data_IF_645957572844
#
_entry.id   IF_645957572844
#
_cell.length_a   1.000
_cell.length_b   1.000
_cell.length_c   1.000
_cell.angle_alpha   90.00
_cell.angle_beta   90.00
_cell.angle_gamma   90.00
#
_symmetry.space_group_name_H-M   'P 1'
#
loop_
_entity.id
_entity.type
_entity.pdbx_description
1 polymer ?
#
# COMPACT_ATOMS: atom_id res chain seq x y z
N UNK A 1 -3.00 7.39 7.06
CA UNK A 1 -2.65 6.67 6.35
C UNK A 1 -3.13 6.46 5.31
N UNK A 2 -2.80 6.38 3.69
CA UNK A 2 -3.21 5.64 2.55
C UNK A 2 -2.19 4.94 1.56
N UNK A 3 -2.38 3.74 1.21
CA UNK A 3 -1.29 3.02 0.37
C UNK A 3 -1.76 2.62 -0.93
N UNK A 4 -1.46 3.02 -2.16
CA UNK A 4 -1.77 2.64 -3.19
C UNK A 4 -0.79 2.10 -4.05
N UNK A 5 -1.26 0.24 -4.16
CA UNK A 5 -0.50 -0.49 -5.34
C UNK A 5 -0.93 -0.44 -6.19
N UNK A 6 -0.08 -0.40 -7.36
CA UNK A 6 -0.47 -0.85 -8.94
C UNK A 6 1.01 -1.82 -9.38
N UNK A 7 0.36 -2.40 -10.26
CA UNK A 7 1.46 -3.63 -10.45
C UNK A 7 2.63 -3.07 -10.93
N UNK A 8 3.02 -1.94 -11.05
CA UNK A 8 4.33 -1.55 -10.92
C UNK A 8 4.92 -0.15 -10.29
N UNK A 9 3.93 0.36 -9.49
CA UNK A 9 3.76 1.24 -8.43
C UNK A 9 3.80 1.14 -7.10
N UNK A 10 3.98 2.20 -6.20
CA UNK A 10 3.44 2.18 -5.06
C UNK A 10 3.49 3.46 -4.22
N UNK A 11 2.14 4.03 -4.03
CA UNK A 11 2.19 5.47 -3.39
C UNK A 11 1.40 5.52 -1.87
N UNK A 12 2.76 6.12 -1.03
CA UNK A 12 2.25 6.22 0.01
C UNK A 12 1.85 7.96 0.62
N UNK A 13 1.05 7.99 1.20
CA UNK A 13 0.08 9.20 1.81
C UNK A 13 -0.03 9.29 3.09
N UNK A 14 1.24 10.12 3.81
CA UNK A 14 1.29 10.57 5.47
C UNK A 14 0.10 11.21 5.38
N UNK A 15 -0.88 11.33 6.61
CA UNK A 15 -1.76 12.75 7.36
C UNK A 15 -2.26 13.33 6.29
N UNK A 16 -3.52 12.83 5.33
CA UNK A 16 -4.00 13.62 4.81
C UNK A 16 -3.04 13.97 3.14
N UNK A 17 -2.18 13.48 2.78
CA UNK A 17 -1.44 14.07 2.18
C UNK A 17 -0.19 14.92 2.45
N UNK A 18 -0.13 15.39 3.49
CA UNK A 18 0.73 16.25 4.22
C UNK A 18 2.80 15.89 3.86
N UNK A 19 2.57 14.52 3.52
CA UNK A 19 3.69 14.22 3.43
C UNK A 19 3.39 12.90 2.38
N UNK A 20 4.19 12.72 0.88
CA UNK A 20 3.90 11.43 -0.15
C UNK A 20 5.46 11.22 -0.61
N UNK A 21 5.56 10.09 -0.49
CA UNK A 21 6.23 8.71 -1.33
C UNK A 21 5.63 8.38 -2.20
N UNK A 22 6.21 8.19 -3.68
CA UNK A 22 6.29 7.75 -4.62
C UNK A 22 6.90 7.03 -5.42
N UNK A 23 7.05 5.33 -5.39
CA UNK A 23 8.06 4.77 -5.86
C UNK A 23 7.89 3.62 -7.10
N UNK A 24 8.60 3.23 -8.27
CA UNK A 24 8.69 2.23 -8.58
C UNK A 24 8.86 1.13 -8.18
N UNK A 25 8.15 -0.06 -8.45
CA UNK A 25 8.44 -1.24 -7.95
C UNK A 25 8.44 -2.50 -8.99
N UNK A 26 8.99 -3.97 -9.01
CA UNK A 26 8.89 -4.77 -9.88
C UNK A 26 8.78 -5.91 -9.03
N UNK A 27 7.45 -5.98 -8.38
CA UNK A 27 7.49 -7.47 -8.03
C UNK A 27 7.27 -8.29 -8.45
N UNK A 28 7.45 -9.78 -8.60
CA UNK A 28 6.97 -11.36 -8.92
C UNK A 28 5.74 -11.26 -8.68
N UNK A 29 5.39 -11.77 -10.23
CA UNK A 29 4.06 -11.98 -10.66
C UNK A 29 3.63 -13.30 -9.55
N UNK A 30 4.08 -14.17 -8.82
CA UNK A 30 3.68 -15.58 -7.95
C UNK A 30 3.71 -15.30 -6.48
N UNK A 31 3.87 -13.76 -6.19
CA UNK A 31 3.89 -13.06 -4.73
C UNK A 31 3.57 -11.76 -4.52
N UNK A 32 2.43 -11.49 -4.60
CA UNK A 32 1.36 -10.12 -4.01
C UNK A 32 1.14 -10.46 -2.84
N UNK A 33 1.56 -10.63 -1.48
CA UNK A 33 1.03 -10.15 -0.01
C UNK A 33 1.39 -8.87 0.58
N UNK A 34 0.63 -8.61 1.47
CA UNK A 34 0.46 -7.42 2.16
C UNK A 34 0.44 -7.76 4.03
N UNK A 35 2.00 -7.78 4.14
CA UNK A 35 2.19 -8.44 6.01
C UNK A 35 2.62 -6.94 7.07
N UNK A 36 1.97 -7.49 7.77
CA UNK A 36 1.84 -6.43 9.06
C UNK A 36 3.44 -6.97 9.93
N UNK A 37 4.09 -6.51 9.83
CA UNK A 37 5.75 -6.73 10.75
C UNK A 37 6.36 -5.94 11.48
N UNK A 38 5.66 -5.29 13.01
CA UNK A 38 5.94 -4.57 13.69
C UNK A 38 7.16 -5.00 14.60
N UNK A 39 8.35 -4.32 14.48
CA UNK A 39 9.89 -4.63 14.89
C UNK A 39 9.54 -3.28 16.23
N UNK A 40 10.26 -4.39 17.03
CA UNK A 40 10.67 -3.78 18.27
C UNK A 40 10.27 -3.37 19.36
N UNK A 41 8.43 -3.79 19.51
CA UNK A 41 7.45 -3.63 20.49
C UNK A 41 6.33 -3.70 19.67
N UNK A 42 4.90 -3.86 20.84
CA UNK A 42 3.30 -4.05 20.32
C UNK A 42 3.33 -2.91 19.63
N UNK A 43 3.13 -2.75 18.34
CA UNK A 43 2.04 -1.53 17.64
C UNK A 43 0.56 -2.37 17.34
N UNK A 44 -0.33 -1.75 16.92
CA UNK A 44 -1.67 -1.76 16.67
C UNK A 44 -2.10 -0.60 15.75
N UNK A 45 -2.74 -1.34 14.57
CA UNK A 45 -3.51 -0.46 13.30
C UNK A 45 -5.00 -0.13 14.28
N UNK A 46 -4.96 1.03 14.99
CA UNK A 46 -6.69 1.56 14.93
C UNK A 46 -7.69 0.98 14.08
N UNK A 47 -7.69 0.78 12.51
CA UNK A 47 -8.76 0.74 12.12
C UNK A 47 -8.08 0.71 10.07
N UNK A 48 -7.54 -0.58 10.17
CA UNK A 48 -7.00 -0.65 9.13
C UNK A 48 -8.66 -1.19 7.96
N UNK A 49 -8.29 -0.79 6.84
CA UNK A 49 -9.21 -0.85 5.42
C UNK A 49 -8.52 -1.09 4.52
N UNK A 50 -9.32 -2.01 3.82
CA UNK A 50 -8.18 -2.77 2.37
C UNK A 50 -9.82 -2.81 1.31
N UNK A 51 -9.52 -2.45 0.10
CA UNK A 51 -9.98 -2.01 -1.24
C UNK A 51 -9.09 -2.86 -2.39
N UNK A 52 -10.21 -3.71 -3.36
CA UNK A 52 -9.68 -4.34 -4.33
C UNK A 52 -9.64 -2.48 -5.07
N UNK A 53 -8.89 -2.06 -6.17
CA UNK A 53 -8.60 -1.25 -7.02
C UNK A 53 -9.27 -1.88 -8.51
N UNK A 54 -10.20 -1.39 -8.98
CA UNK A 54 -10.79 -1.59 -10.17
C UNK A 54 -9.53 -1.15 -11.11
N UNK A 55 -9.55 -2.16 -12.52
CA UNK A 55 -8.57 -1.24 -13.72
C UNK A 55 -9.68 0.16 -14.39
N UNK A 56 -8.98 0.89 -14.43
CA UNK A 56 -9.55 2.21 -15.26
C UNK A 56 -9.51 1.61 -16.73
N UNK A 57 -8.94 0.80 -17.07
CA UNK A 57 -9.08 0.45 -18.47
C UNK A 57 -10.08 -0.39 -18.81
N UNK A 58 -10.37 -1.23 -18.00
CA UNK A 58 -11.24 -2.70 -18.14
C UNK A 58 -12.35 -2.38 -17.08
N UNK A 59 -13.84 -2.65 -17.38
CA UNK A 59 -14.45 -2.47 -16.56
C UNK A 59 -14.55 -3.95 -15.73
#
# INVERSE_FOLDING_TARGET
MQIFLDDFSIGVFGNHGETVLSERIFPSPDNISIEYFPKGGDSKFSSPRAWNLKSIWHP
#
